data_IF_341051830715
#
_entry.id   IF_341051830715
#
_cell.length_a   1.000
_cell.length_b   1.000
_cell.length_c   1.000
_cell.angle_alpha   90.00
_cell.angle_beta   90.00
_cell.angle_gamma   90.00
#
_symmetry.space_group_name_H-M   'P 1'
#
loop_
_entity.id
_entity.type
_entity.pdbx_description
1 polymer ?
#
# COMPACT_ATOMS: atom_id res chain seq x y z
N UNK A 1 53.26 -14.82 25.67
CA UNK A 1 54.10 -16.17 25.79
C UNK A 1 52.41 -16.63 25.18
N UNK A 2 52.12 -16.96 23.57
CA UNK A 2 51.36 -17.27 22.85
C UNK A 2 51.77 -18.69 23.03
N UNK A 3 50.84 -19.85 23.12
CA UNK A 3 50.76 -21.41 23.11
C UNK A 3 49.70 -21.55 22.30
N UNK A 4 49.11 -20.85 22.14
CA UNK A 4 47.20 -20.95 21.87
C UNK A 4 46.60 -21.10 20.93
N UNK A 5 47.83 -21.01 19.87
CA UNK A 5 47.73 -20.81 18.02
C UNK A 5 48.33 -22.52 17.63
N UNK A 6 47.39 -23.12 16.99
CA UNK A 6 47.88 -24.62 16.59
C UNK A 6 46.92 -25.63 17.26
N UNK A 7 45.53 -25.75 16.92
CA UNK A 7 44.53 -26.27 16.67
C UNK A 7 43.02 -25.94 16.60
N UNK A 8 43.43 -25.46 15.14
CA UNK A 8 42.15 -25.21 14.59
C UNK A 8 41.40 -26.39 14.33
N UNK A 9 39.59 -26.17 14.26
CA UNK A 9 39.00 -27.48 13.70
C UNK A 9 39.71 -27.96 12.47
N UNK A 10 40.29 -27.37 11.56
CA UNK A 10 40.43 -27.53 9.82
C UNK A 10 41.96 -28.85 10.44
N UNK A 11 42.71 -28.27 11.16
CA UNK A 11 44.29 -29.16 11.03
C UNK A 11 43.73 -29.92 11.95
N UNK A 12 42.81 -30.62 13.01
CA UNK A 12 42.41 -31.74 13.49
C UNK A 12 41.33 -32.73 12.16
N UNK A 13 40.88 -32.13 12.12
CA UNK A 13 40.22 -33.03 10.33
C UNK A 13 41.21 -33.28 9.78
N UNK A 14 42.12 -32.56 9.43
CA UNK A 14 43.40 -33.25 8.46
C UNK A 14 44.15 -34.41 9.32
N UNK A 15 44.65 -34.66 10.46
CA UNK A 15 44.87 -34.97 10.98
C UNK A 15 43.94 -36.48 11.48
N UNK A 16 42.37 -36.38 11.18
CA UNK A 16 41.79 -37.30 11.28
C UNK A 16 41.71 -38.24 10.11
N UNK A 17 42.08 -37.34 8.42
CA UNK A 17 41.61 -37.89 7.39
C UNK A 17 42.95 -38.69 7.09
N UNK A 18 43.96 -38.19 7.88
CA UNK A 18 45.58 -39.43 7.69
C UNK A 18 45.52 -40.66 8.83
N UNK A 19 45.01 -40.59 9.89
CA UNK A 19 44.94 -41.64 10.36
C UNK A 19 43.44 -42.41 10.10
N UNK A 20 42.81 -42.10 9.31
CA UNK A 20 42.02 -42.88 8.59
C UNK A 20 42.68 -43.80 7.36
N UNK A 21 43.37 -43.09 6.54
CA UNK A 21 44.23 -43.64 5.97
C UNK A 21 44.91 -45.02 5.99
N UNK A 22 45.76 -44.20 7.28
CA UNK A 22 46.57 -45.20 7.85
C UNK A 22 45.84 -46.62 8.68
N UNK A 23 44.88 -46.54 9.08
CA UNK A 23 43.92 -47.21 9.92
C UNK A 23 43.31 -48.20 8.53
N UNK A 24 42.67 -47.62 7.03
CA UNK A 24 42.83 -48.25 5.86
C UNK A 24 43.37 -48.98 5.26
N UNK A 25 44.61 -48.55 5.40
CA UNK A 25 45.88 -49.04 4.77
C UNK A 25 46.32 -51.04 5.76
N UNK A 26 46.30 -50.82 6.85
CA UNK A 26 46.34 -52.08 7.96
C UNK A 26 45.11 -52.69 7.69
N UNK A 27 44.24 -52.13 7.58
CA UNK A 27 43.18 -52.93 7.21
C UNK A 27 42.70 -53.84 6.51
N UNK A 28 43.29 -53.25 5.27
CA UNK A 28 43.30 -53.83 3.90
C UNK A 28 44.55 -55.02 3.91
N UNK A 29 45.69 -55.06 4.79
CA UNK A 29 46.97 -55.63 4.32
C UNK A 29 46.38 -57.09 5.63
N UNK A 30 45.59 -57.13 6.53
CA UNK A 30 44.93 -57.86 7.69
C UNK A 30 44.38 -58.70 6.86
N UNK A 31 42.93 -58.26 5.51
CA UNK A 31 42.27 -58.41 4.93
C UNK A 31 43.03 -59.58 3.84
N UNK A 32 43.97 -59.01 3.29
CA UNK A 32 44.66 -59.72 2.36
C UNK A 32 45.54 -61.21 3.20
N UNK A 33 46.19 -60.98 4.33
CA UNK A 33 46.53 -61.66 5.24
C UNK A 33 45.22 -63.01 5.40
N UNK A 34 44.18 -62.73 5.61
CA UNK A 34 43.23 -63.54 6.42
C UNK A 34 42.73 -64.49 4.53
N UNK A 35 42.79 -63.76 3.61
CA UNK A 35 42.07 -64.33 1.91
C UNK A 35 43.16 -65.29 2.21
N UNK A 36 44.45 -65.17 2.14
CA UNK A 36 45.84 -66.17 2.25
C UNK A 36 46.05 -67.50 2.93
N UNK A 37 45.01 -67.08 4.21
CA UNK A 37 44.75 -67.75 4.98
C UNK A 37 43.38 -68.84 4.82
N UNK A 38 42.69 -68.70 4.08
CA UNK A 38 41.54 -69.22 3.66
C UNK A 38 41.74 -69.88 2.40
N UNK A 39 42.81 -69.89 1.78
CA UNK A 39 42.85 -70.44 0.33
C UNK A 39 43.58 -72.10 0.84
N UNK A 40 42.63 -72.83 -0.01
CA UNK A 40 42.67 -74.08 0.06
C UNK A 40 44.25 -74.63 -0.38
N UNK A 41 44.96 -73.77 -1.33
CA UNK A 41 46.16 -74.36 -2.00
C UNK A 41 47.67 -74.10 -1.20
N UNK A 42 46.93 -73.60 0.01
CA UNK A 42 48.33 -73.16 0.64
C UNK A 42 48.88 -74.04 1.32
N UNK A 43 50.70 -74.15 1.35
CA UNK A 43 51.53 -75.23 1.84
C UNK A 43 51.22 -74.87 3.94
N UNK A 44 51.01 -75.90 4.63
CA UNK A 44 51.57 -75.45 5.80
C UNK A 44 52.64 -74.93 6.47
N UNK A 45 53.67 -74.60 5.68
CA UNK A 45 54.22 -73.21 6.17
C UNK A 45 54.43 -72.16 6.12
N UNK A 46 53.62 -71.74 4.88
CA UNK A 46 52.69 -70.74 4.46
C UNK A 46 51.49 -70.05 5.37
N UNK A 47 50.81 -71.11 6.24
CA UNK A 47 49.53 -70.93 6.69
C UNK A 47 50.45 -70.41 8.03
N UNK A 48 51.69 -71.04 8.32
CA UNK A 48 52.13 -70.96 9.66
C UNK A 48 52.87 -69.02 9.75
N UNK A 49 53.61 -68.68 8.71
CA UNK A 49 53.85 -67.29 8.51
C UNK A 49 52.61 -66.37 8.52
N UNK A 50 51.73 -67.01 7.97
CA UNK A 50 50.65 -65.96 7.89
C UNK A 50 50.02 -65.66 8.65
N UNK A 51 49.88 -66.92 9.66
CA UNK A 51 49.20 -66.66 11.37
C UNK A 51 50.50 -65.93 12.03
N UNK A 52 51.48 -65.87 12.04
CA UNK A 52 52.54 -64.95 12.71
C UNK A 52 52.47 -63.02 12.19
N UNK A 53 52.27 -63.36 10.67
CA UNK A 53 51.95 -61.87 10.09
C UNK A 53 50.50 -61.01 10.75
N UNK A 54 49.37 -62.60 10.73
CA UNK A 54 48.20 -61.84 11.55
C UNK A 54 48.08 -61.17 12.49
N UNK A 55 48.91 -61.78 13.51
CA UNK A 55 49.45 -61.31 15.29
C UNK A 55 49.64 -60.20 15.27
N UNK A 56 50.77 -59.64 14.39
CA UNK A 56 51.69 -58.35 14.11
C UNK A 56 50.28 -57.68 13.57
N UNK A 57 50.06 -57.54 12.69
CA UNK A 57 48.63 -56.73 11.79
C UNK A 57 47.43 -56.43 12.75
N UNK A 58 47.13 -57.32 13.77
CA UNK A 58 45.75 -57.52 14.63
C UNK A 58 46.69 -56.46 15.53
N UNK A 59 47.23 -56.75 16.07
CA UNK A 59 48.54 -55.44 17.30
C UNK A 59 48.62 -53.83 16.32
N UNK A 60 49.00 -54.20 15.09
CA UNK A 60 48.88 -52.39 14.48
C UNK A 60 47.46 -52.13 14.33
N UNK A 61 46.13 -52.97 13.94
CA UNK A 61 44.92 -52.33 13.35
C UNK A 61 44.43 -52.05 14.88
N UNK A 62 44.67 -52.77 15.84
CA UNK A 62 44.32 -52.34 17.22
C UNK A 62 44.88 -50.85 17.61
N UNK A 63 46.07 -50.65 17.52
CA UNK A 63 46.77 -49.51 17.62
C UNK A 63 46.25 -47.90 16.73
N UNK A 64 45.85 -48.69 15.42
CA UNK A 64 45.75 -47.49 14.33
C UNK A 64 44.13 -46.90 14.75
N UNK A 65 43.04 -48.78 14.98
CA UNK A 65 41.79 -48.18 15.70
C UNK A 65 41.87 -46.90 17.04
N UNK A 66 43.06 -47.46 17.58
CA UNK A 66 42.73 -46.14 19.12
C UNK A 66 42.90 -45.08 18.55
N UNK A 67 44.07 -44.76 17.94
CA UNK A 67 44.49 -43.11 17.48
C UNK A 67 43.39 -42.93 16.60
N UNK A 68 42.57 -43.56 15.58
CA UNK A 68 41.46 -42.90 15.13
C UNK A 68 40.23 -42.48 15.97
N UNK A 69 40.11 -43.43 17.13
CA UNK A 69 39.25 -42.99 18.30
C UNK A 69 39.26 -41.70 18.99
N UNK A 70 40.34 -41.57 19.39
CA UNK A 70 41.15 -40.68 19.40
C UNK A 70 40.79 -39.17 18.93
N UNK A 71 41.62 -38.91 17.94
CA UNK A 71 41.72 -37.67 17.15
C UNK A 71 39.98 -37.50 16.51
N UNK A 72 39.12 -38.87 16.88
CA UNK A 72 37.92 -38.31 16.36
C UNK A 72 36.96 -37.57 17.31
N UNK A 73 37.38 -37.79 18.71
CA UNK A 73 37.09 -37.20 20.12
C UNK A 73 37.85 -35.95 20.36
N UNK A 74 39.28 -35.66 20.04
CA UNK A 74 39.72 -34.24 19.62
C UNK A 74 39.03 -33.15 18.48
N UNK A 75 39.01 -33.67 17.34
CA UNK A 75 38.11 -33.17 16.19
C UNK A 75 36.68 -32.20 17.05
N UNK A 76 36.09 -33.50 18.04
CA UNK A 76 34.99 -33.08 18.46
C UNK A 76 34.89 -32.14 19.15
N UNK A 77 35.64 -32.22 20.15
CA UNK A 77 36.19 -30.94 21.30
C UNK A 77 36.65 -29.76 20.33
N UNK A 78 37.22 -29.61 19.24
CA UNK A 78 37.52 -28.63 18.29
C UNK A 78 36.41 -27.80 17.99
N UNK A 79 35.20 -28.60 17.30
CA UNK A 79 34.41 -28.19 16.54
C UNK A 79 33.52 -27.44 17.30
N UNK A 80 33.25 -28.21 18.99
CA UNK A 80 32.51 -26.93 20.31
C UNK A 80 33.21 -26.55 20.46
N UNK A 81 34.80 -25.99 20.47
CA UNK A 81 35.41 -25.13 21.03
C UNK A 81 35.39 -23.88 19.67
N UNK A 82 35.00 -24.23 18.80
CA UNK A 82 35.41 -23.29 17.31
C UNK A 82 33.99 -22.92 17.35
N UNK A 83 32.98 -23.40 17.48
CA UNK A 83 31.68 -22.60 17.48
C UNK A 83 31.85 -22.02 18.64
N UNK A 84 32.01 -21.92 19.05
CA UNK A 84 31.72 -21.20 20.75
C UNK A 84 32.52 -20.17 20.46
N UNK A 85 33.51 -19.87 19.89
CA UNK A 85 34.40 -19.14 18.98
C UNK A 85 34.00 -18.22 18.17
N UNK A 86 33.39 -18.69 17.39
CA UNK A 86 32.76 -17.82 16.12
C UNK A 86 31.33 -17.18 16.39
N UNK A 87 31.14 -17.46 17.46
CA UNK A 87 30.03 -16.31 18.26
C UNK A 87 30.46 -14.87 18.91
N UNK A 88 31.65 -15.60 20.00
CA UNK A 88 32.20 -14.21 20.33
C UNK A 88 33.43 -13.70 19.70
N UNK A 89 34.09 -14.03 18.55
CA UNK A 89 34.58 -13.57 17.34
C UNK A 89 33.64 -12.84 16.34
N UNK A 90 32.37 -12.93 16.09
CA UNK A 90 31.51 -12.31 15.09
C UNK A 90 31.17 -10.96 16.16
N UNK A 91 31.07 -11.15 17.71
CA UNK A 91 31.25 -10.12 18.18
C UNK A 91 32.23 -9.20 18.57
N UNK A 92 33.51 -9.83 19.15
CA UNK A 92 34.47 -9.03 18.91
C UNK A 92 35.60 -8.61 17.75
N UNK A 93 35.00 -9.34 16.50
CA UNK A 93 34.92 -8.70 14.91
C UNK A 93 33.88 -7.29 14.89
N UNK A 94 32.87 -7.34 15.62
CA UNK A 94 32.27 -6.27 15.22
C UNK A 94 32.53 -5.53 16.43
N UNK A 95 33.54 -5.29 17.94
CA UNK A 95 33.55 -4.38 18.68
C UNK A 95 35.72 -4.40 18.08
N UNK A 96 35.90 -5.14 16.85
CA UNK A 96 37.47 -4.96 16.83
C UNK A 96 37.78 -4.03 15.42
N UNK A 97 36.17 -3.73 14.88
CA UNK A 97 36.05 -2.83 14.21
C UNK A 97 36.50 -1.29 14.32
N UNK A 98 37.53 -0.89 14.94
CA UNK A 98 37.85 0.15 15.24
C UNK A 98 36.51 1.22 15.45
N UNK A 99 35.90 1.43 16.54
CA UNK A 99 34.52 2.31 16.60
C UNK A 99 34.42 2.90 15.24
N UNK A 100 33.69 2.51 14.15
CA UNK A 100 33.17 3.16 13.29
C UNK A 100 32.43 4.07 13.60
N UNK A 101 32.66 5.17 13.99
CA UNK A 101 31.45 6.58 14.24
C UNK A 101 30.53 6.54 13.08
N UNK A 102 30.48 6.09 11.83
CA UNK A 102 29.61 6.12 10.76
C UNK A 102 28.59 5.02 10.67
N UNK A 103 29.08 3.79 11.49
CA UNK A 103 28.44 2.90 11.18
C UNK A 103 27.03 3.26 12.49
N UNK A 104 27.25 3.76 13.34
CA UNK A 104 26.39 4.33 14.12
C UNK A 104 25.77 5.47 13.46
N UNK A 105 26.11 6.11 12.97
CA UNK A 105 25.71 7.31 12.03
C UNK A 105 24.69 6.76 11.35
N UNK A 106 24.95 6.50 10.46
CA UNK A 106 24.66 5.30 9.21
C UNK A 106 23.01 4.48 10.18
N UNK A 107 23.34 3.48 10.70
CA UNK A 107 22.36 2.62 11.51
C UNK A 107 21.18 4.20 11.92
N UNK A 108 21.54 5.12 12.88
CA UNK A 108 20.63 6.45 13.48
C UNK A 108 19.89 7.03 12.36
N UNK A 109 20.96 6.90 11.34
CA UNK A 109 20.10 7.74 9.73
C UNK A 109 19.45 6.81 9.13
N UNK A 110 19.40 5.70 9.20
CA UNK A 110 18.47 4.28 8.61
C UNK A 110 17.21 4.73 9.34
N UNK A 111 17.35 4.52 10.83
CA UNK A 111 16.29 4.36 11.51
C UNK A 111 15.28 6.04 11.48
N UNK A 112 16.56 7.15 11.41
CA UNK A 112 15.30 8.43 11.17
C UNK A 112 14.35 8.43 9.78
N UNK A 113 14.80 7.95 8.58
CA UNK A 113 14.63 7.83 7.26
C UNK A 113 13.79 6.36 7.35
N UNK A 114 13.00 5.69 8.21
CA UNK A 114 12.35 4.81 8.48
C UNK A 114 11.25 5.42 9.20
N UNK A 115 11.43 6.46 10.17
CA UNK A 115 10.77 7.20 11.25
C UNK A 115 9.68 8.14 10.26
N UNK A 116 11.05 8.63 9.92
CA UNK A 116 9.93 9.76 8.61
C UNK A 116 9.40 9.86 7.13
N UNK A 117 9.45 7.94 7.09
CA UNK A 117 9.08 7.63 5.72
C UNK A 117 7.20 6.76 6.39
N UNK A 118 7.45 6.01 7.20
CA UNK A 118 6.45 5.63 7.64
C UNK A 118 5.42 7.23 8.38
N UNK A 119 5.69 7.82 9.19
CA UNK A 119 5.09 9.29 9.62
C UNK A 119 4.59 10.11 7.98
N UNK A 120 5.32 10.33 6.83
CA UNK A 120 4.58 10.55 5.59
C UNK A 120 4.18 9.68 4.98
N UNK A 121 3.67 8.41 4.98
CA UNK A 121 2.83 7.89 4.87
C UNK A 121 1.28 7.89 5.64
N UNK A 122 1.64 7.83 7.07
CA UNK A 122 0.61 7.87 7.79
C UNK A 122 -0.19 9.55 7.37
N UNK A 123 0.46 10.45 7.27
CA UNK A 123 0.04 12.15 6.75
C UNK A 123 -0.62 12.03 5.99
N UNK A 124 -0.29 11.03 4.54
CA UNK A 124 -0.89 10.95 3.53
C UNK A 124 -2.69 10.12 3.78
N UNK A 125 -2.49 9.16 4.78
CA UNK A 125 -3.64 8.09 4.86
C UNK A 125 -4.55 8.14 5.67
N UNK A 126 -4.04 8.61 6.85
CA UNK A 126 -5.24 8.47 7.92
C UNK A 126 -5.13 10.04 8.58
N UNK A 127 -3.84 10.89 8.21
CA UNK A 127 -4.04 12.00 8.92
C UNK A 127 -4.31 13.21 7.67
N UNK A 128 -4.66 12.57 6.62
CA UNK A 128 -5.21 12.94 5.37
C UNK A 128 -6.18 14.17 5.78
N UNK A 129 -6.71 15.54 5.56
CA UNK A 129 -7.84 16.44 5.56
C UNK A 129 -8.35 16.75 4.20
N UNK A 130 -9.39 15.94 4.24
CA UNK A 130 -10.14 16.44 2.96
C UNK A 130 -10.49 17.62 2.95
N UNK A 131 -11.35 17.99 1.69
CA UNK A 131 -12.07 19.27 1.26
C UNK A 131 -13.30 18.83 1.69
N UNK A 132 -14.39 20.26 2.47
CA UNK A 132 -15.65 19.93 2.85
C UNK A 132 -16.28 19.81 1.49
N UNK A 133 -16.95 18.66 1.43
CA UNK A 133 -17.65 18.28 -0.22
C UNK A 133 -19.27 18.84 -0.07
N UNK A 134 -19.28 20.57 -0.22
CA UNK A 134 -20.68 21.09 -0.58
C UNK A 134 -20.74 20.56 -2.05
N UNK A 135 -21.78 19.77 -1.83
CA UNK A 135 -22.73 19.59 -3.03
C UNK A 135 -23.67 20.11 -4.12
N UNK A 136 -23.62 20.89 -5.16
CA UNK A 136 -24.73 21.24 -5.99
C UNK A 136 -24.59 20.92 -7.50
N UNK A 137 -25.65 20.27 -7.79
CA UNK A 137 -25.92 19.62 -9.17
C UNK A 137 -26.64 20.31 -9.67
N UNK A 138 -26.60 21.18 -10.94
CA UNK A 138 -27.04 21.91 -12.24
C UNK A 138 -28.02 20.80 -13.16
N UNK A 139 -27.50 19.70 -13.30
CA UNK A 139 -28.45 18.69 -13.77
C UNK A 139 -30.20 18.06 -13.03
N UNK A 140 -30.52 18.63 -13.81
CA UNK A 140 -31.96 18.02 -13.25
C UNK A 140 -32.60 16.48 -13.61
N UNK A 141 -31.90 15.72 -14.32
CA UNK A 141 -31.90 14.91 -14.55
C UNK A 141 -31.18 13.90 -12.99
N UNK A 142 -30.45 14.25 -12.31
CA UNK A 142 -29.37 13.47 -11.63
C UNK A 142 -30.29 13.25 -10.85
N UNK A 143 -31.06 12.03 -10.04
CA UNK A 143 -32.19 12.25 -9.12
C UNK A 143 -31.37 11.29 -7.73
N UNK A 144 -30.19 10.37 -8.28
CA UNK A 144 -29.32 9.83 -6.95
C UNK A 144 -27.92 10.35 -7.60
N UNK A 145 -27.39 10.95 -6.17
CA UNK A 145 -25.21 11.32 -6.20
C UNK A 145 -24.53 10.46 -5.26
N UNK A 146 -23.79 9.84 -5.79
CA UNK A 146 -22.59 9.04 -5.28
C UNK A 146 -21.82 10.32 -5.05
N UNK A 147 -21.95 10.32 -3.22
CA UNK A 147 -21.00 10.94 -2.51
C UNK A 147 -19.67 10.72 -3.21
N UNK A 148 -18.75 9.91 -3.44
CA UNK A 148 -17.82 9.63 -4.09
C UNK A 148 -16.89 10.34 -5.36
N UNK A 149 -17.83 10.50 -5.97
CA UNK A 149 -17.62 11.04 -7.12
C UNK A 149 -18.04 12.79 -7.55
N UNK A 150 -17.54 13.05 -6.45
CA UNK A 150 -17.70 14.77 -6.12
C UNK A 150 -16.39 15.05 -6.03
N UNK A 151 -15.58 16.16 -7.31
CA UNK A 151 -14.76 16.48 -7.46
C UNK A 151 -14.78 17.88 -7.21
N UNK A 152 -13.73 18.62 -6.30
CA UNK A 152 -13.55 19.68 -6.38
C UNK A 152 -13.39 21.19 -7.61
N UNK A 153 -14.17 22.22 -7.84
CA UNK A 153 -14.16 22.40 -9.17
C UNK A 153 -12.82 23.16 -9.75
N UNK A 154 -12.62 23.02 -11.00
CA UNK A 154 -11.06 23.32 -11.69
C UNK A 154 -10.33 24.15 -11.43
N UNK A 155 -10.87 25.32 -10.84
CA UNK A 155 -9.65 26.40 -10.43
C UNK A 155 -9.01 26.38 -9.39
N UNK A 156 -9.98 25.69 -8.55
CA UNK A 156 -9.44 24.79 -6.91
C UNK A 156 -8.55 23.88 -7.10
N UNK A 157 -9.21 23.01 -8.12
CA UNK A 157 -7.65 21.84 -8.14
C UNK A 157 -6.25 22.28 -9.05
N UNK A 158 -6.27 23.22 -9.70
CA UNK A 158 -5.47 23.46 -10.47
C UNK A 158 -4.27 24.45 -9.11
N UNK A 159 -4.75 25.19 -8.39
CA UNK A 159 -4.33 25.73 -7.13
C UNK A 159 -3.54 24.60 -6.22
N UNK A 160 -4.66 23.42 -5.94
CA UNK A 160 -4.16 22.27 -4.82
C UNK A 160 -2.93 21.75 -5.55
N UNK A 161 -3.11 21.84 -7.03
CA UNK A 161 -1.80 20.83 -7.77
C UNK A 161 -1.28 21.52 -7.57
N UNK A 162 -0.72 22.71 -8.05
CA UNK A 162 0.41 23.81 -7.71
C UNK A 162 0.79 24.09 -6.72
N UNK A 163 0.69 23.45 -5.41
CA UNK A 163 0.96 23.14 -4.30
C UNK A 163 1.28 22.04 -3.92
N UNK A 164 1.52 20.65 -4.66
CA UNK A 164 2.22 19.39 -4.42
C UNK A 164 3.65 19.54 -5.27
N UNK A 165 3.56 20.67 -6.45
CA UNK A 165 4.69 20.72 -7.29
C UNK A 165 5.57 21.98 -6.77
N UNK A 166 5.15 23.00 -5.98
CA UNK A 166 6.33 24.03 -5.20
C UNK A 166 6.81 23.74 -3.74
N UNK A 167 7.81 24.18 -4.03
CA UNK A 167 8.69 24.13 -2.82
C UNK A 167 8.37 25.20 -1.45
N UNK A 168 9.24 25.10 -0.47
CA UNK A 168 9.28 26.11 0.71
C UNK A 168 9.02 27.61 0.31
N UNK A 169 9.40 28.02 -0.76
CA UNK A 169 9.62 29.10 -0.49
C UNK A 169 8.26 29.99 -1.35
N UNK A 170 7.49 28.73 -2.22
CA UNK A 170 6.09 29.44 -3.24
C UNK A 170 5.10 29.17 -2.31
N UNK A 171 5.38 28.37 -1.31
CA UNK A 171 3.50 28.21 0.01
C UNK A 171 3.32 29.30 0.27
N UNK A 172 3.90 30.92 0.63
CA UNK A 172 3.00 31.97 1.03
C UNK A 172 2.68 33.03 -0.25
N UNK A 173 2.98 33.06 -1.43
CA UNK A 173 2.67 33.17 -2.93
C UNK A 173 1.17 32.18 -2.79
N UNK A 174 1.46 30.94 -2.89
CA UNK A 174 0.29 30.26 -3.02
C UNK A 174 -0.94 30.42 -2.04
N UNK A 175 -0.81 30.93 -0.82
CA UNK A 175 -1.62 30.96 0.16
C UNK A 175 -2.19 32.33 0.08
N UNK A 176 -1.40 33.45 -0.48
CA UNK A 176 -2.35 34.77 -1.23
C UNK A 176 -3.17 34.27 -2.60
N UNK A 177 -3.27 33.19 -2.88
CA UNK A 177 -3.68 32.85 -4.44
C UNK A 177 -5.34 32.42 -3.80
N UNK A 178 -4.87 31.30 -3.31
CA UNK A 178 -5.85 30.57 -2.12
C UNK A 178 -6.84 31.80 -1.49
N UNK A 179 -6.73 32.67 -0.77
CA UNK A 179 -7.22 33.79 0.03
C UNK A 179 -8.04 34.46 -0.90
N UNK A 180 -7.25 35.06 -2.25
CA UNK A 180 -7.58 35.78 -3.16
C UNK A 180 -9.47 34.93 -3.98
N UNK A 181 -9.28 33.54 -3.81
CA UNK A 181 -10.27 32.74 -4.46
C UNK A 181 -11.13 32.72 -3.75
N UNK A 182 -11.08 32.33 -2.45
CA UNK A 182 -12.11 32.69 -1.79
C UNK A 182 -12.37 33.83 -1.56
N UNK A 183 -12.00 34.89 -1.32
CA UNK A 183 -12.87 36.24 -1.39
C UNK A 183 -13.33 36.71 -2.18
N UNK A 184 -12.85 36.02 -3.77
CA UNK A 184 -13.68 36.34 -4.66
C UNK A 184 -15.00 35.12 -4.62
N UNK A 185 -14.99 33.94 -4.45
CA UNK A 185 -16.16 33.39 -4.34
C UNK A 185 -17.18 34.20 -3.01
N UNK A 186 -16.85 34.73 -2.12
CA UNK A 186 -17.62 35.34 -1.21
C UNK A 186 -18.40 36.24 -1.62
N UNK A 187 -17.54 37.08 -2.66
CA UNK A 187 -18.19 38.19 -3.25
C UNK A 187 -19.18 38.08 -4.33
N UNK A 188 -19.12 36.88 -5.09
CA UNK A 188 -19.72 36.58 -6.17
C UNK A 188 -20.89 35.78 -5.61
N UNK A 189 -21.16 35.09 -4.44
CA UNK A 189 -21.98 34.90 -3.47
C UNK A 189 -23.20 35.96 -2.98
N UNK A 190 -22.49 36.51 -2.69
CA UNK A 190 -22.73 37.92 -1.94
C UNK A 190 -23.55 38.60 -2.86
N UNK A 191 -22.69 39.09 -4.29
CA UNK A 191 -23.52 39.55 -5.16
C UNK A 191 -25.13 39.17 -5.89
N UNK A 192 -24.70 37.93 -6.06
CA UNK A 192 -25.66 37.05 -6.75
C UNK A 192 -26.77 36.89 -5.87
N UNK A 193 -26.86 36.60 -4.06
CA UNK A 193 -27.86 36.42 -3.18
C UNK A 193 -28.89 37.91 -2.94
N UNK A 194 -27.74 38.93 -3.09
CA UNK A 194 -28.61 40.45 -2.78
C UNK A 194 -29.25 40.37 -4.15
N UNK A 195 -28.80 40.30 -5.35
CA UNK A 195 -29.25 40.50 -6.61
C UNK A 195 -30.59 39.68 -6.43
N UNK A 196 -30.87 38.12 -6.44
CA UNK A 196 -31.87 37.06 -6.08
C UNK A 196 -33.01 37.94 -5.05
N UNK A 197 -32.53 38.20 -4.20
CA UNK A 197 -33.60 38.53 -2.71
C UNK A 197 -34.05 40.03 -3.14
N UNK A 198 -33.21 40.95 -3.98
CA UNK A 198 -33.73 42.24 -3.95
C UNK A 198 -34.46 42.63 -5.42
N UNK A 199 -33.61 42.42 -5.97
CA UNK A 199 -34.17 43.10 -7.70
C UNK A 199 -34.98 41.94 -8.12
N UNK A 200 -34.61 40.20 -8.39
CA UNK A 200 -35.21 39.46 -9.29
C UNK A 200 -36.97 39.11 -8.43
N UNK A 201 -37.00 39.06 -6.59
CA UNK A 201 -37.79 39.17 -6.19
C UNK A 201 -38.88 40.20 -6.39
N UNK A 202 -38.29 41.45 -6.62
CA UNK A 202 -39.43 42.85 -5.96
C UNK A 202 -39.95 42.45 -7.72
N UNK A 203 -38.82 42.36 -8.85
CA UNK A 203 -39.37 41.88 -10.70
C UNK A 203 -41.06 41.33 -10.52
N UNK A 204 -40.66 39.91 -10.22
CA UNK A 204 -41.77 38.81 -9.43
C UNK A 204 -42.45 39.33 -8.55
N UNK A 205 -42.65 40.29 -7.70
CA UNK A 205 -43.96 40.95 -7.31
C UNK A 205 -44.53 41.76 -8.03
N UNK A 206 -43.77 42.62 -9.13
CA UNK A 206 -44.14 43.44 -10.06
C UNK A 206 -44.95 42.64 -10.79
N UNK A 207 -44.80 41.97 -11.40
CA UNK A 207 -44.91 40.83 -12.76
C UNK A 207 -46.31 40.00 -12.01
N UNK A 208 -46.06 39.18 -11.21
CA UNK A 208 -47.41 38.93 -10.46
C UNK A 208 -48.48 39.64 -10.47
N UNK A 209 -48.30 41.21 -9.77
CA UNK A 209 -48.76 41.92 -10.00
C UNK A 209 -49.65 42.40 -11.62
N UNK A 210 -49.02 42.64 -12.10
CA UNK A 210 -49.46 42.75 -13.62
C UNK A 210 -50.16 41.22 -14.15
N UNK A 211 -50.08 40.03 -14.10
CA UNK A 211 -50.53 38.90 -14.33
C UNK A 211 -52.01 38.73 -13.65
N UNK A 212 -51.83 39.27 -12.24
CA UNK A 212 -53.03 39.66 -12.21
C UNK A 212 -54.68 40.51 -12.03
N UNK A 213 -53.30 41.48 -12.76
CA UNK A 213 -54.19 42.86 -12.91
C UNK A 213 -54.71 42.17 -14.40
N UNK A 214 -54.01 41.58 -15.68
CA UNK A 214 -54.42 41.29 -16.89
C UNK A 214 -55.42 39.89 -16.30
N UNK A 215 -55.19 39.00 -15.94
CA UNK A 215 -56.29 38.02 -15.57
C UNK A 215 -57.80 38.46 -15.05
N UNK A 216 -57.22 39.73 -14.29
CA UNK A 216 -59.06 40.45 -13.64
C UNK A 216 -59.57 41.26 -14.92
N UNK A 217 -58.80 41.62 -15.91
CA UNK A 217 -59.42 42.41 -17.11
C UNK A 217 -60.07 41.36 -17.71
N UNK A 218 -59.32 40.23 -18.45
CA UNK A 218 -59.70 39.46 -19.36
C UNK A 218 -61.27 38.73 -18.48
N UNK A 219 -61.20 38.09 -17.29
CA UNK A 219 -62.19 38.16 -16.48
C UNK A 219 -64.00 39.20 -16.51
N UNK A 220 -62.86 40.86 -17.07
CA UNK A 220 -63.78 41.49 -17.16
C UNK A 220 -64.45 41.44 -18.41
N UNK A 221 -63.74 40.93 -19.33
CA UNK A 221 -64.32 41.27 -20.84
C UNK A 221 -64.71 39.70 -20.77
N UNK A 222 -64.66 38.58 -20.61
CA UNK A 222 -65.83 37.59 -20.65
C UNK A 222 -66.79 37.68 -20.01
N UNK A 223 -67.05 38.09 -18.89
CA UNK A 223 -68.15 38.15 -18.52
C UNK A 223 -68.84 39.21 -19.29
N UNK A 224 -68.72 40.59 -19.95
CA UNK A 224 -68.85 41.25 -21.30
C UNK A 224 -69.62 40.72 -22.18
N UNK A 225 -68.39 40.08 -22.75
CA UNK A 225 -68.76 39.28 -24.04
C UNK A 225 -69.81 38.06 -23.31
N UNK A 226 -69.44 37.08 -22.35
CA UNK A 226 -70.22 35.93 -23.11
C UNK A 226 -71.08 35.99 -21.32
N UNK A 227 -71.36 36.80 -20.08
CA UNK A 227 -72.27 36.73 -19.33
C UNK A 227 -73.27 37.43 -19.33
N UNK A 228 -74.33 37.89 -18.77
CA UNK A 228 -75.66 38.16 -18.54
C UNK A 228 -76.00 39.54 -19.07
N UNK A 229 -74.65 40.26 -19.32
CA UNK A 229 -75.03 42.22 -19.83
C UNK A 229 -76.14 41.83 -20.58
N UNK A 230 -76.68 43.37 -20.81
CA UNK A 230 -77.73 44.10 -21.53
C UNK A 230 -77.10 44.02 -23.61
N UNK A 231 -75.90 43.85 -23.67
CA UNK A 231 -74.98 43.66 -24.67
C UNK A 231 -74.21 43.10 -25.01
N UNK A 232 -74.05 41.77 -24.17
CA UNK A 232 -73.48 40.63 -24.13
C UNK A 232 -74.04 39.42 -25.42
N UNK A 233 -73.16 39.14 -25.78
CA UNK A 233 -73.48 38.09 -27.37
C UNK A 233 -74.28 36.74 -26.76
N UNK A 234 -74.40 36.52 -26.08
CA UNK A 234 -75.56 35.20 -25.50
C UNK A 234 -76.88 36.26 -25.32
N UNK A 235 -76.82 37.16 -25.03
CA UNK A 235 -78.55 38.55 -24.89
C UNK A 235 -78.91 38.50 -26.37
N UNK A 236 -77.74 38.94 -27.04
CA UNK A 236 -77.95 39.33 -28.33
C UNK A 236 -78.50 38.57 -28.85
N UNK A 237 -77.79 37.19 -29.25
CA UNK A 237 -78.34 35.63 -29.63
C UNK A 237 -79.86 35.43 -29.23
N UNK A 238 -80.45 35.45 -27.86
CA UNK A 238 -81.33 35.52 -27.49
C UNK A 238 -82.29 36.29 -27.86
N UNK A 239 -81.82 37.93 -28.27
CA UNK A 239 -82.57 38.57 -28.85
C UNK A 239 -83.06 38.42 -30.43
N UNK A 240 -82.38 38.06 -31.14
CA UNK A 240 -82.11 37.52 -32.41
C UNK A 240 -83.15 36.49 -32.37
N UNK A 241 -82.69 35.09 -31.75
CA UNK A 241 -83.72 33.79 -31.70
C UNK A 241 -85.20 34.52 -31.32
N UNK A 242 -85.05 35.51 -30.52
CA UNK A 242 -86.83 35.89 -30.43
C UNK A 242 -87.13 36.64 -31.46
N UNK A 243 -86.69 37.42 -31.96
CA UNK A 243 -86.54 38.12 -33.28
C UNK A 243 -87.57 37.38 -34.82
N UNK A 244 -86.50 36.11 -34.33
CA UNK A 244 -86.69 35.21 -35.61
C UNK A 244 -88.16 34.55 -35.13
N UNK A 245 -88.46 34.06 -34.35
CA UNK A 245 -89.69 33.83 -33.52
C UNK A 245 -90.75 34.93 -33.94
N UNK A 246 -90.73 35.87 -33.39
CA UNK A 246 -91.88 36.99 -33.70
C UNK A 246 -91.64 37.55 -35.68
N UNK A 247 -90.33 37.14 -36.41
CA UNK A 247 -90.38 37.57 -37.92
C UNK A 247 -91.38 36.16 -38.67
N UNK A 248 -91.39 35.04 -37.94
CA UNK A 248 -91.93 33.88 -38.46
C UNK A 248 -91.31 32.86 -39.32
N UNK A 249 -89.83 33.07 -39.07
CA UNK A 249 -89.08 32.18 -40.12
C UNK A 249 -88.94 30.79 -39.26
N UNK A 250 -89.99 30.68 -38.90
CA UNK A 250 -90.38 29.14 -38.55
C UNK A 250 -91.83 28.62 -38.35
N UNK A 251 -91.96 29.24 -39.75
CA UNK A 251 -93.63 28.71 -39.91
C UNK A 251 -93.57 28.40 -41.79
N UNK A 252 -93.47 27.16 -42.21
CA UNK A 252 -95.14 26.47 -42.48
C UNK A 252 -95.85 27.50 -41.77
#
# INVERSE_FOLDING_TARGET
MSADKENNYFDSLCELDQELNTNHDVLQDTLVTLKKLTEDTATDAELLRSLEALSSNYNKLVDSSTGLLYEKFKTREDEVADSNRLEIENREYILGTKNIPDMRQFVTYFEDINRDAIEYMNLLNKLSVDLVRQVDISDPDVSEFTFKNWNPPEELQKVIDEYSEAGDESSTELNIKFKAYFDQIKLSRAKYNLENKYILQKQLENLNKEVNYWRSELDKMEVMLFGDGPHSIKRMLRNVDSLKEKLGVNKV
#
